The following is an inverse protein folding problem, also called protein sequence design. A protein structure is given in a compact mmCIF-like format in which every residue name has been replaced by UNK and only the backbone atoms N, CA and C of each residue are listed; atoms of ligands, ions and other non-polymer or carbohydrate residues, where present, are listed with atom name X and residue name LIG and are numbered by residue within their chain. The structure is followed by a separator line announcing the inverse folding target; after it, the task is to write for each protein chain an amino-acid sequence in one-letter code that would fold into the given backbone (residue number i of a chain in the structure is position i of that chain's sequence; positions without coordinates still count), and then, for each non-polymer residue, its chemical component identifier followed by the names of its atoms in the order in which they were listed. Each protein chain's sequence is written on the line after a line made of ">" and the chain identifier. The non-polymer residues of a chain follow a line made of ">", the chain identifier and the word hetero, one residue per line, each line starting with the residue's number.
data_IF_432983808116
#
_entry.id   IF_432983808116
#
_cell.length_a   1.000
_cell.length_b   1.000
_cell.length_c   1.000
_cell.angle_alpha   90.00
_cell.angle_beta   90.00
_cell.angle_gamma   90.00
#
_symmetry.space_group_name_H-M   'P 1'
#
loop_
_entity.id
_entity.type
_entity.pdbx_description
1 polymer ?
#
# COMPACT_ATOMS: atom_id res chain seq x y z
N UNK A 1 21.02 21.90 -40.16
CA UNK A 1 21.19 21.74 -41.59
C UNK A 1 20.61 20.04 -41.52
N UNK A 2 19.65 19.13 -41.86
CA UNK A 2 19.45 18.07 -41.12
C UNK A 2 19.47 17.55 -42.67
N UNK A 3 20.55 17.43 -43.22
CA UNK A 3 20.21 16.42 -44.76
C UNK A 3 19.10 15.52 -44.72
N UNK A 4 18.78 14.82 -45.89
CA UNK A 4 17.56 14.05 -45.88
C UNK A 4 17.55 13.01 -45.04
N UNK A 5 16.20 11.97 -45.09
CA UNK A 5 15.68 10.90 -44.29
C UNK A 5 16.65 9.57 -44.95
N UNK A 6 17.69 9.59 -46.15
CA UNK A 6 18.27 8.98 -46.64
C UNK A 6 19.58 8.44 -46.07
N UNK A 7 19.74 8.76 -44.67
CA UNK A 7 21.03 8.52 -43.92
C UNK A 7 21.23 7.79 -42.99
N UNK A 8 20.29 6.73 -42.73
CA UNK A 8 20.26 5.89 -41.73
C UNK A 8 21.56 5.12 -41.07
N UNK A 9 22.28 4.65 -42.41
CA UNK A 9 23.92 4.32 -42.16
C UNK A 9 24.82 5.71 -40.83
N UNK A 10 24.99 7.39 -41.16
CA UNK A 10 25.42 8.01 -40.59
C UNK A 10 24.83 8.03 -39.06
N UNK A 11 23.48 8.23 -38.68
CA UNK A 11 23.13 7.81 -37.46
C UNK A 11 23.67 6.52 -36.96
N UNK A 12 23.51 5.39 -37.12
CA UNK A 12 23.82 4.21 -36.79
C UNK A 12 25.37 4.15 -36.12
N UNK A 13 26.21 5.18 -36.89
CA UNK A 13 27.83 5.97 -36.75
C UNK A 13 27.44 6.74 -35.70
N UNK A 14 27.06 7.76 -35.71
CA UNK A 14 26.51 8.59 -34.84
C UNK A 14 26.41 7.69 -33.25
N UNK A 15 25.27 7.26 -33.28
CA UNK A 15 24.44 6.07 -32.02
C UNK A 15 26.01 5.26 -31.46
N UNK A 16 26.62 4.68 -32.54
CA UNK A 16 28.18 3.99 -31.66
C UNK A 16 28.69 4.71 -30.84
N UNK A 17 29.06 5.94 -31.35
CA UNK A 17 29.28 7.02 -30.68
C UNK A 17 28.91 7.58 -29.12
N UNK A 18 27.94 8.21 -29.75
CA UNK A 18 27.18 8.34 -28.55
C UNK A 18 26.87 7.09 -26.80
N UNK A 19 26.80 6.06 -27.75
CA UNK A 19 26.24 4.75 -26.39
C UNK A 19 27.76 4.26 -25.41
N UNK A 20 29.02 5.00 -26.48
CA UNK A 20 30.54 4.99 -25.55
C UNK A 20 30.78 5.90 -24.85
N UNK A 21 29.85 6.79 -24.79
CA UNK A 21 29.89 8.39 -23.30
C UNK A 21 30.22 7.54 -22.11
N UNK A 22 30.87 7.75 -21.30
CA UNK A 22 30.55 7.54 -19.91
C UNK A 22 30.09 8.16 -19.46
N UNK A 23 29.41 7.53 -18.18
CA UNK A 23 28.65 7.92 -17.46
C UNK A 23 28.40 9.37 -16.95
N UNK A 24 29.83 9.97 -16.36
CA UNK A 24 30.50 11.20 -15.48
C UNK A 24 31.17 11.83 -16.83
N UNK A 25 30.78 12.04 -18.41
CA UNK A 25 30.61 13.11 -19.63
C UNK A 25 30.39 13.84 -18.92
N UNK A 26 31.16 15.33 -19.68
CA UNK A 26 29.96 16.56 -19.32
C UNK A 26 29.19 16.72 -19.67
N UNK A 27 28.31 16.91 -18.27
CA UNK A 27 26.84 17.58 -18.38
C UNK A 27 26.78 18.35 -19.83
N UNK A 28 27.23 19.21 -20.69
CA UNK A 28 26.94 19.76 -21.70
C UNK A 28 27.10 19.01 -22.70
N UNK A 29 27.63 18.55 -22.75
CA UNK A 29 27.80 17.18 -24.27
C UNK A 29 26.95 16.16 -23.74
N UNK A 30 26.43 15.85 -22.39
CA UNK A 30 25.20 14.69 -22.53
C UNK A 30 24.27 15.64 -22.88
N UNK A 31 23.75 16.55 -22.18
CA UNK A 31 22.52 17.57 -22.69
C UNK A 31 22.63 17.43 -24.52
N UNK A 32 24.13 18.16 -24.65
CA UNK A 32 23.80 18.45 -26.44
C UNK A 32 23.39 16.97 -27.21
N UNK A 33 23.81 15.87 -26.78
CA UNK A 33 23.41 14.35 -27.15
C UNK A 33 21.96 14.34 -27.09
N UNK A 34 21.32 14.21 -25.84
CA UNK A 34 20.18 13.90 -25.38
C UNK A 34 19.07 15.06 -26.28
N UNK A 35 19.60 15.96 -26.88
CA UNK A 35 18.41 17.16 -27.19
C UNK A 35 18.46 16.89 -28.95
N UNK A 36 19.59 16.16 -29.52
CA UNK A 36 19.61 15.86 -30.90
C UNK A 36 18.87 14.39 -30.97
N UNK A 37 19.43 13.63 -29.96
CA UNK A 37 18.40 12.22 -29.74
C UNK A 37 17.05 12.05 -29.61
N UNK A 38 16.74 13.25 -28.79
CA UNK A 38 15.18 13.92 -28.82
C UNK A 38 14.11 13.88 -29.88
N UNK A 39 15.45 15.13 -30.72
CA UNK A 39 14.90 15.94 -31.89
C UNK A 39 14.62 14.65 -33.22
N UNK A 40 15.62 13.70 -33.10
CA UNK A 40 15.76 12.40 -34.16
C UNK A 40 14.32 11.76 -33.61
N UNK A 41 13.84 11.21 -32.26
CA UNK A 41 12.67 10.16 -31.84
C UNK A 41 11.72 11.08 -32.36
N UNK A 42 11.73 12.29 -32.11
CA UNK A 42 10.52 13.48 -32.36
C UNK A 42 10.14 12.88 -34.30
N UNK A 43 11.15 13.65 -35.18
CA UNK A 43 11.19 13.44 -36.06
C UNK A 43 10.45 11.62 -36.82
N UNK A 44 11.30 10.89 -35.99
CA UNK A 44 10.65 9.36 -36.47
C UNK A 44 9.37 9.09 -35.60
N UNK A 45 9.06 8.97 -34.83
CA UNK A 45 7.34 9.00 -34.14
C UNK A 45 6.68 10.19 -35.22
N UNK A 46 6.81 10.86 -36.14
CA UNK A 46 6.14 11.54 -36.99
C UNK A 46 5.93 11.07 -38.08
N UNK A 47 6.58 10.72 -38.13
CA UNK A 47 7.25 9.46 -39.91
C UNK A 47 6.21 8.36 -39.35
N UNK A 48 6.34 7.80 -38.59
CA UNK A 48 5.62 6.37 -38.25
C UNK A 48 4.53 6.09 -38.92
N UNK A 49 3.72 7.33 -38.98
CA UNK A 49 2.02 6.99 -40.18
C UNK A 49 2.26 6.85 -41.68
N UNK A 50 3.85 6.40 -41.98
CA UNK A 50 4.12 6.60 -43.52
C UNK A 50 4.93 5.46 -43.96
N UNK A 51 5.73 4.91 -42.82
CA UNK A 51 6.56 3.93 -43.08
C UNK A 51 7.02 2.92 -42.11
N UNK A 52 6.58 1.52 -42.15
CA UNK A 52 6.24 0.30 -42.12
C UNK A 52 7.74 -0.06 -41.82
N UNK A 53 9.00 0.32 -42.41
CA UNK A 53 10.32 -0.31 -42.58
C UNK A 53 11.40 0.09 -42.16
N UNK A 54 11.29 1.07 -40.91
CA UNK A 54 12.60 2.27 -40.87
C UNK A 54 13.93 0.77 -40.11
N UNK A 55 15.05 0.96 -41.25
CA UNK A 55 16.12 0.55 -40.33
C UNK A 55 16.69 1.15 -38.97
N UNK A 56 16.21 2.41 -38.14
CA UNK A 56 17.20 2.79 -37.48
C UNK A 56 16.34 1.87 -35.95
N UNK A 57 17.39 1.62 -35.27
CA UNK A 57 17.13 0.52 -33.95
C UNK A 57 17.19 2.01 -32.62
N UNK A 58 15.56 2.25 -32.73
CA UNK A 58 15.14 3.24 -31.12
C UNK A 58 15.31 3.06 -30.44
N UNK A 59 15.76 1.65 -30.01
CA UNK A 59 15.89 0.86 -28.42
C UNK A 59 17.26 1.68 -28.02
N UNK A 60 18.09 1.22 -29.23
CA UNK A 60 19.63 1.99 -28.73
C UNK A 60 19.24 3.73 -28.13
N UNK A 61 18.47 4.12 -28.59
CA UNK A 61 18.27 5.64 -28.09
C UNK A 61 17.97 6.14 -26.61
N UNK A 62 16.58 5.23 -26.75
CA UNK A 62 16.06 4.87 -25.19
C UNK A 62 16.67 3.84 -24.12
N UNK A 63 18.14 3.12 -24.65
CA UNK A 63 19.28 2.23 -23.67
C UNK A 63 20.15 3.46 -23.14
N UNK A 64 20.30 4.87 -24.23
CA UNK A 64 21.33 5.74 -23.74
C UNK A 64 20.68 6.57 -22.98
N UNK A 65 19.18 6.63 -23.13
CA UNK A 65 18.25 7.98 -22.35
C UNK A 65 18.37 7.45 -20.94
N UNK A 66 18.43 5.74 -20.91
CA UNK A 66 17.71 5.56 -19.40
C UNK A 66 19.32 5.22 -18.11
N UNK A 67 20.19 5.54 -19.09
CA UNK A 67 21.59 5.77 -18.41
C UNK A 67 21.66 7.21 -17.88
N UNK A 68 21.36 8.09 -18.03
CA UNK A 68 21.05 9.64 -17.70
C UNK A 68 20.13 10.48 -16.95
N UNK A 69 19.06 9.88 -16.56
CA UNK A 69 17.78 10.58 -16.51
C UNK A 69 17.81 11.90 -15.94
N UNK A 70 18.65 12.65 -15.06
CA UNK A 70 18.97 14.12 -15.17
C UNK A 70 18.68 14.31 -16.33
N UNK A 71 19.85 13.93 -17.14
CA UNK A 71 19.58 14.95 -18.40
C UNK A 71 18.26 14.62 -19.14
N UNK A 72 17.27 13.87 -19.29
CA UNK A 72 16.17 13.85 -19.68
C UNK A 72 15.31 14.43 -18.79
N UNK A 73 15.20 14.80 -17.41
CA UNK A 73 14.55 15.86 -16.84
C UNK A 73 14.68 17.23 -17.47
N UNK A 74 15.70 17.74 -17.74
CA UNK A 74 16.30 19.22 -18.25
C UNK A 74 15.40 18.96 -19.84
N UNK A 75 15.44 18.12 -20.74
CA UNK A 75 15.04 18.49 -22.23
C UNK A 75 13.75 18.22 -21.82
N UNK A 76 12.69 17.43 -20.60
CA UNK A 76 11.58 17.54 -20.90
C UNK A 76 10.97 19.24 -19.70
N UNK A 77 11.70 19.63 -19.39
CA UNK A 77 11.54 20.96 -18.77
C UNK A 77 12.49 22.29 -20.43
N UNK A 78 12.40 21.82 -20.83
CA UNK A 78 13.10 22.89 -21.52
C UNK A 78 12.04 22.98 -23.00
N UNK A 79 11.58 21.66 -23.05
CA UNK A 79 10.18 21.76 -24.06
C UNK A 79 9.20 22.41 -23.76
N UNK A 80 8.62 22.25 -22.02
CA UNK A 80 8.26 22.52 -21.07
C UNK A 80 7.88 23.98 -21.06
N UNK A 81 8.83 25.01 -21.39
CA UNK A 81 8.57 26.37 -21.17
C UNK A 81 7.81 26.99 -22.74
N UNK A 82 7.94 25.91 -23.77
CA UNK A 82 7.49 26.47 -24.89
C UNK A 82 6.01 25.94 -24.90
N UNK A 83 5.66 24.74 -24.28
CA UNK A 83 4.82 23.45 -24.90
C UNK A 83 3.34 23.89 -24.59
N UNK A 84 2.55 23.56 -25.37
CA UNK A 84 1.09 23.40 -25.58
C UNK A 84 0.97 22.29 -24.66
N UNK A 85 -0.55 22.91 -23.75
CA UNK A 85 -1.07 22.11 -22.64
C UNK A 85 -1.94 20.80 -23.11
N UNK A 86 -1.67 20.75 -24.63
CA UNK A 86 -2.30 19.80 -25.69
C UNK A 86 -2.35 18.54 -25.38
N UNK A 87 -3.20 17.69 -25.17
CA UNK A 87 -2.96 16.32 -24.32
C UNK A 87 -2.11 15.25 -24.98
N UNK A 88 -1.82 15.57 -26.57
CA UNK A 88 -0.90 14.79 -27.29
C UNK A 88 0.38 15.30 -27.34
N UNK A 89 0.71 16.63 -26.56
CA UNK A 89 1.98 16.94 -25.93
C UNK A 89 2.16 15.98 -25.06
N UNK A 90 1.02 16.32 -24.11
CA UNK A 90 1.37 15.13 -22.85
C UNK A 90 1.64 13.49 -23.21
N UNK A 91 0.67 13.10 -23.44
CA UNK A 91 1.20 11.87 -23.93
C UNK A 91 2.28 11.34 -24.69
N UNK A 92 2.84 12.70 -26.16
CA UNK A 92 4.27 12.17 -26.23
C UNK A 92 5.18 12.00 -25.11
N UNK A 93 4.87 13.26 -24.43
CA UNK A 93 6.30 12.88 -23.01
C UNK A 93 6.15 11.56 -22.24
N UNK A 94 4.52 11.70 -21.51
CA UNK A 94 4.48 9.87 -21.07
C UNK A 94 4.79 9.09 -21.64
N UNK A 95 4.98 8.84 -23.01
CA UNK A 95 5.12 7.80 -24.30
C UNK A 95 6.55 7.24 -23.59
N UNK A 96 7.55 8.80 -24.12
CA UNK A 96 8.95 8.70 -23.95
C UNK A 96 9.43 8.47 -22.83
N UNK A 97 8.83 9.05 -22.02
CA UNK A 97 9.33 8.33 -20.54
C UNK A 97 9.70 7.04 -20.19
N UNK A 98 8.11 6.15 -20.31
CA UNK A 98 8.00 4.86 -20.60
C UNK A 98 8.64 4.25 -21.03
N UNK A 99 9.10 4.67 -22.40
CA UNK A 99 10.19 3.79 -23.38
C UNK A 99 11.42 3.92 -23.10
N UNK A 100 11.74 4.92 -22.42
CA UNK A 100 13.24 4.85 -21.19
C UNK A 100 12.92 3.47 -20.02
N UNK A 101 12.36 4.05 -19.31
CA UNK A 101 11.83 3.19 -18.13
C UNK A 101 12.09 1.73 -18.52
N UNK A 102 12.08 0.90 -19.97
CA UNK A 102 11.96 -0.73 -20.25
C UNK A 102 13.38 -0.60 -19.67
N UNK A 103 14.39 0.27 -20.28
CA UNK A 103 15.71 0.12 -20.43
C UNK A 103 16.44 0.24 -18.53
N UNK A 104 15.64 0.72 -17.77
CA UNK A 104 16.25 1.30 -16.30
C UNK A 104 16.83 -0.38 -15.82
N UNK A 105 18.05 -0.31 -15.68
CA UNK A 105 19.05 -0.98 -15.11
C UNK A 105 19.06 -1.04 -13.56
N UNK A 106 18.60 0.22 -12.88
CA UNK A 106 18.93 0.58 -11.41
C UNK A 106 16.94 0.84 -10.69
N UNK A 107 16.76 0.67 -9.71
CA UNK A 107 15.60 1.25 -9.42
C UNK A 107 15.72 2.45 -8.71
N UNK A 108 17.23 2.81 -8.77
CA UNK A 108 16.97 4.89 -8.34
C UNK A 108 16.57 5.48 -10.16
N UNK A 109 16.67 5.01 -10.95
CA UNK A 109 16.62 5.61 -12.17
C UNK A 109 15.31 5.36 -12.89
N UNK A 110 14.54 4.05 -12.63
CA UNK A 110 13.17 3.87 -12.48
C UNK A 110 11.93 5.36 -11.68
N UNK A 111 12.52 5.36 -10.53
CA UNK A 111 11.88 6.43 -9.31
C UNK A 111 12.09 7.64 -10.17
N UNK A 112 13.62 7.90 -10.32
CA UNK A 112 13.17 9.55 -10.90
C UNK A 112 12.90 9.96 -12.04
N UNK A 113 12.74 8.92 -12.37
CA UNK A 113 12.13 9.16 -14.37
C UNK A 113 10.22 8.95 -13.96
N UNK A 114 9.81 7.92 -13.02
CA UNK A 114 8.47 7.71 -12.61
C UNK A 114 8.16 9.02 -11.89
N UNK A 115 8.95 9.78 -11.05
CA UNK A 115 8.59 11.12 -10.86
C UNK A 115 8.34 12.05 -11.89
N UNK A 116 9.59 12.11 -12.43
CA UNK A 116 9.69 12.89 -13.78
C UNK A 116 8.03 13.12 -14.57
N UNK A 117 7.70 12.00 -14.40
CA UNK A 117 6.47 11.63 -15.05
C UNK A 117 5.19 12.21 -14.48
N UNK A 118 5.02 11.52 -12.85
CA UNK A 118 4.06 11.97 -12.22
C UNK A 118 4.18 13.26 -12.11
N UNK A 119 5.33 14.29 -12.02
CA UNK A 119 5.06 15.95 -12.30
C UNK A 119 4.58 16.70 -13.52
N UNK A 120 5.08 15.58 -14.21
CA UNK A 120 4.49 16.29 -15.86
C UNK A 120 3.21 15.91 -15.97
N UNK A 121 2.06 14.90 -14.82
CA UNK A 121 0.63 14.94 -15.17
C UNK A 121 0.30 16.21 -13.99
N UNK A 122 0.92 15.84 -13.20
CA UNK A 122 0.07 17.12 -11.92
C UNK A 122 0.21 19.05 -12.81
N UNK A 123 1.52 18.89 -13.16
CA UNK A 123 1.55 20.22 -13.38
C UNK A 123 0.74 20.84 -14.77
N UNK A 124 0.51 19.33 -15.44
CA UNK A 124 -0.04 20.29 -16.58
C UNK A 124 -0.90 19.41 -16.81
N UNK A 125 -1.66 18.80 -16.35
CA UNK A 125 -3.03 17.99 -16.36
C UNK A 125 -4.29 18.65 -15.32
N UNK A 126 -4.37 20.24 -15.53
CA UNK A 126 -5.65 20.88 -14.38
C UNK A 126 -6.64 20.73 -15.20
N UNK A 127 -6.94 20.96 -15.98
CA UNK A 127 -7.89 21.22 -16.29
C UNK A 127 -8.92 19.59 -18.27
N UNK A 128 -7.65 19.06 -18.05
CA UNK A 128 -7.74 18.03 -18.58
C UNK A 128 -8.64 16.61 -18.97
N UNK A 129 -8.69 16.03 -19.43
CA UNK A 129 -9.76 14.08 -19.60
C UNK A 129 -8.50 13.34 -18.66
N UNK A 130 -8.15 13.33 -17.43
CA UNK A 130 -7.20 12.51 -16.61
C UNK A 130 -7.27 11.20 -17.27
N UNK A 131 -8.40 10.63 -17.75
CA UNK A 131 -9.06 9.10 -17.78
C UNK A 131 -8.15 8.52 -18.92
N UNK A 132 -7.84 9.70 -19.87
CA UNK A 132 -7.58 9.14 -21.38
C UNK A 132 -5.81 9.10 -21.25
N UNK A 133 -5.00 9.51 -19.87
CA UNK A 133 -3.91 9.15 -19.87
C UNK A 133 -3.82 7.84 -19.17
N UNK A 134 -4.71 7.51 -17.89
CA UNK A 134 -5.06 6.86 -17.54
C UNK A 134 -4.94 5.51 -18.13
N UNK A 135 -6.09 5.05 -18.92
CA UNK A 135 -6.23 4.53 -20.30
C UNK A 135 -4.36 4.52 -20.62
N UNK A 136 -3.68 5.04 -21.80
CA UNK A 136 -2.60 4.94 -22.01
C UNK A 136 -1.59 4.39 -21.30
N UNK A 137 -1.34 4.84 -20.06
CA UNK A 137 -0.64 4.40 -18.58
C UNK A 137 -1.28 2.56 -18.93
N UNK A 138 -2.38 2.65 -18.36
CA UNK A 138 -2.50 1.30 -18.10
C UNK A 138 -2.40 0.11 -18.88
N UNK A 139 -2.54 0.76 -20.62
CA UNK A 139 -2.18 -0.01 -21.29
C UNK A 139 -0.95 -0.35 -21.79
N UNK A 140 0.36 0.73 -21.42
CA UNK A 140 1.51 0.84 -21.95
C UNK A 140 2.19 -1.08 -20.68
N UNK A 141 1.70 0.03 -19.41
CA UNK A 141 2.07 -1.18 -18.06
C UNK A 141 1.52 -2.85 -18.44
N UNK A 142 0.23 -2.61 -18.77
CA UNK A 142 -0.17 -3.82 -19.40
C UNK A 142 0.25 -4.72 -20.78
N UNK A 143 0.72 -4.14 -21.95
CA UNK A 143 1.31 -4.43 -22.52
C UNK A 143 2.71 -5.18 -22.37
N UNK A 144 3.74 -4.31 -21.12
CA UNK A 144 5.18 -4.48 -21.28
C UNK A 144 5.16 -5.82 -20.16
N UNK A 145 4.18 -5.67 -19.21
CA UNK A 145 4.15 -6.51 -18.14
C UNK A 145 3.76 -7.66 -18.83
N UNK A 146 2.86 -8.13 -19.36
CA UNK A 146 2.53 -9.41 -19.87
C UNK A 146 3.31 -9.83 -21.09
N UNK A 147 3.20 -9.13 -21.99
CA UNK A 147 4.78 -9.62 -22.51
C UNK A 147 5.96 -10.07 -22.06
N UNK A 148 5.97 -9.59 -20.96
CA UNK A 148 7.51 -9.64 -19.82
C UNK A 148 7.23 -11.43 -19.61
N UNK A 149 5.77 -11.41 -19.31
CA UNK A 149 5.23 -12.52 -18.25
C UNK A 149 5.63 -13.96 -19.71
N UNK A 150 4.88 -13.46 -20.88
CA UNK A 150 4.51 -14.48 -21.96
C UNK A 150 6.78 -14.79 -22.59
N UNK A 151 7.26 -14.16 -22.11
CA UNK A 151 8.74 -14.27 -22.67
C UNK A 151 9.30 -15.01 -21.50
N UNK A 152 9.87 -16.64 -22.26
CA UNK A 152 10.53 -17.07 -21.07
C UNK A 152 12.41 -16.90 -20.64
N UNK A 153 11.82 -15.60 -20.14
CA UNK A 153 13.33 -15.01 -19.62
C UNK A 153 13.74 -15.58 -18.37
N UNK A 154 14.91 -15.58 -17.76
CA UNK A 154 15.76 -16.54 -16.40
C UNK A 154 14.00 -15.30 -15.47
N UNK A 155 13.59 -16.08 -14.45
CA UNK A 155 12.84 -15.70 -13.40
C UNK A 155 13.31 -14.79 -12.69
N UNK A 156 14.52 -14.66 -12.17
CA UNK A 156 15.10 -13.57 -11.48
C UNK A 156 15.11 -12.08 -12.37
N UNK A 157 15.48 -11.98 -13.51
CA UNK A 157 15.25 -10.85 -14.58
C UNK A 157 14.06 -10.66 -14.74
N UNK A 158 12.85 -11.14 -15.12
CA UNK A 158 11.42 -11.04 -14.56
C UNK A 158 10.89 -10.70 -13.92
N UNK A 159 11.55 -10.71 -12.81
CA UNK A 159 11.02 -10.40 -11.76
C UNK A 159 11.19 -9.01 -10.82
N UNK A 160 12.77 -8.55 -11.35
CA UNK A 160 13.50 -7.53 -10.97
C UNK A 160 12.76 -6.48 -12.11
N UNK A 161 12.47 -6.53 -13.36
CA UNK A 161 11.46 -5.54 -14.28
C UNK A 161 10.20 -5.39 -14.00
N UNK A 162 9.87 -6.65 -13.30
CA UNK A 162 8.13 -6.65 -12.81
C UNK A 162 8.50 -5.39 -11.52
N UNK A 163 9.02 -5.46 -10.77
CA UNK A 163 9.31 -4.78 -9.54
C UNK A 163 9.50 -3.42 -9.94
N UNK A 164 10.41 -2.88 -11.08
CA UNK A 164 10.61 -1.92 -11.43
C UNK A 164 9.54 -0.85 -12.12
N UNK A 165 8.76 -2.29 -13.01
CA UNK A 165 7.63 -1.55 -13.29
C UNK A 165 6.43 -1.31 -12.98
N UNK A 166 5.89 -1.89 -11.70
CA UNK A 166 5.60 -2.02 -10.60
C UNK A 166 5.57 -0.58 -9.76
N UNK A 167 7.00 -0.03 -9.66
CA UNK A 167 7.36 0.87 -8.45
C UNK A 167 6.80 2.10 -9.45
N UNK A 168 7.26 2.07 -10.90
CA UNK A 168 7.10 3.49 -11.78
C UNK A 168 5.83 3.45 -11.78
N UNK A 169 4.66 2.43 -12.09
CA UNK A 169 3.17 2.52 -11.94
C UNK A 169 2.21 3.34 -10.41
N UNK A 170 2.82 2.54 -9.53
CA UNK A 170 2.33 3.17 -8.04
C UNK A 170 2.97 4.59 -8.31
N UNK A 171 4.21 4.87 -8.70
CA UNK A 171 4.41 6.58 -8.21
C UNK A 171 3.86 7.50 -9.28
N UNK A 172 3.53 6.65 -10.45
CA UNK A 172 2.86 7.56 -11.85
C UNK A 172 1.20 7.39 -11.73
N UNK A 173 0.53 6.79 -10.85
CA UNK A 173 -0.35 6.80 -10.60
C UNK A 173 -1.06 7.47 -9.66
N UNK A 174 -0.25 7.40 -7.83
CA UNK A 174 -0.06 8.87 -6.77
C UNK A 174 -0.47 9.83 -7.57
N UNK A 175 0.23 10.73 -8.29
CA UNK A 175 0.26 11.84 -9.02
C UNK A 175 -1.31 12.17 -9.57
N UNK A 176 -1.79 11.26 -10.20
CA UNK A 176 -3.06 10.70 -10.80
C UNK A 176 -4.89 11.26 -9.46
N UNK A 177 -3.89 10.95 -8.14
CA UNK A 177 -5.43 10.87 -7.53
C UNK A 177 -6.20 12.42 -7.49
N UNK A 178 -5.84 13.35 -7.86
CA UNK A 178 -6.47 14.92 -8.26
C UNK A 178 -7.41 14.92 -9.32
N UNK A 179 -6.92 13.84 -10.33
CA UNK A 179 -8.11 14.85 -11.42
C UNK A 179 -9.35 13.48 -12.04
N UNK A 180 -9.70 12.55 -11.23
CA UNK A 180 -10.79 11.79 -11.87
C UNK A 180 -12.31 12.40 -11.67
N UNK A 181 -13.17 12.46 -12.91
CA UNK A 181 -14.20 12.47 -12.87
C UNK A 181 -15.10 11.19 -12.66
N UNK A 182 -16.80 11.94 -12.20
CA UNK A 182 -17.46 10.80 -12.13
C UNK A 182 -18.24 10.06 -13.43
N UNK A 183 -17.57 10.76 -14.25
CA UNK A 183 -18.00 9.82 -15.63
C UNK A 183 -16.44 8.98 -16.26
N UNK A 184 -15.58 8.42 -15.77
CA UNK A 184 -14.75 7.65 -15.87
C UNK A 184 -15.09 6.26 -15.99
N UNK A 185 -14.30 5.48 -17.25
CA UNK A 185 -15.30 4.36 -17.67
C UNK A 185 -14.35 3.24 -16.97
N UNK A 186 -15.70 2.72 -16.08
CA UNK A 186 -15.18 2.03 -15.32
C UNK A 186 -14.12 0.47 -16.11
N UNK A 187 -14.49 0.26 -17.08
CA UNK A 187 -13.55 -0.67 -18.21
C UNK A 187 -11.88 -0.46 -17.75
N UNK A 188 -11.75 0.81 -17.70
CA UNK A 188 -9.82 1.18 -17.74
C UNK A 188 -9.67 0.64 -16.19
N UNK A 189 -10.29 0.78 -15.38
CA UNK A 189 -10.02 0.64 -13.96
C UNK A 189 -9.94 -0.81 -13.39
N UNK A 190 -11.04 -1.29 -14.26
CA UNK A 190 -11.03 -3.10 -14.55
C UNK A 190 -9.85 -3.61 -14.63
N UNK A 191 -9.34 -3.29 -16.23
CA UNK A 191 -8.13 -3.33 -16.73
C UNK A 191 -7.00 -3.62 -15.81
N UNK A 192 -6.82 -2.23 -15.21
CA UNK A 192 -5.74 -1.86 -14.23
C UNK A 192 -5.57 -3.07 -12.73
N UNK A 193 -7.04 -3.71 -12.72
CA UNK A 193 -7.39 -4.42 -11.70
C UNK A 193 -7.19 -5.62 -11.77
N UNK A 194 -7.37 -6.02 -12.97
CA UNK A 194 -6.81 -7.64 -14.00
C UNK A 194 -5.04 -8.04 -13.70
N UNK A 195 -4.52 -6.39 -14.33
CA UNK A 195 -3.06 -6.43 -14.45
C UNK A 195 -2.83 -6.52 -13.21
N UNK A 196 -2.72 -6.06 -12.19
CA UNK A 196 -2.42 -6.14 -10.73
C UNK A 196 -2.27 -7.11 -10.19
N UNK A 197 -4.10 -8.26 -10.38
CA UNK A 197 -4.34 -9.79 -10.30
C UNK A 197 -3.39 -10.71 -11.04
N UNK A 198 -2.91 -10.47 -12.19
CA UNK A 198 -1.83 -11.27 -12.95
C UNK A 198 -0.95 -10.62 -12.60
N UNK A 199 -0.30 -9.60 -11.85
CA UNK A 199 1.03 -9.87 -11.52
C UNK A 199 1.45 -10.36 -10.34
N UNK A 200 0.49 -10.38 -9.39
CA UNK A 200 0.23 -11.09 -8.04
C UNK A 200 -0.21 -12.84 -7.93
N UNK A 201 -0.43 -13.16 -9.51
CA UNK A 201 -0.52 -14.61 -9.38
C UNK A 201 0.52 -15.27 -9.79
N UNK A 202 1.30 -14.35 -10.96
CA UNK A 202 3.04 -14.91 -11.59
C UNK A 202 3.82 -15.00 -10.31
N UNK A 203 3.85 -13.70 -9.67
CA UNK A 203 4.86 -13.31 -8.07
C UNK A 203 4.44 -13.52 -6.65
N UNK A 204 3.36 -14.34 -6.46
CA UNK A 204 2.79 -14.52 -5.64
C UNK A 204 3.80 -14.93 -4.38
N UNK A 205 5.07 -15.45 -4.55
CA UNK A 205 6.07 -15.69 -3.61
C UNK A 205 7.32 -14.51 -3.10
N UNK A 206 6.75 -13.25 -4.44
CA UNK A 206 7.93 -12.28 -4.01
C UNK A 206 7.12 -10.91 -3.19
N UNK A 207 7.66 -10.88 -2.33
CA UNK A 207 7.01 -10.12 -1.10
C UNK A 207 7.17 -8.94 -1.70
N UNK A 208 8.58 -8.11 -2.24
CA UNK A 208 8.46 -7.43 -2.62
C UNK A 208 7.63 -6.98 -3.90
N UNK A 209 7.38 -7.67 -4.77
CA UNK A 209 6.03 -7.18 -6.03
C UNK A 209 4.90 -7.06 -5.24
N UNK A 210 4.44 -8.23 -4.52
CA UNK A 210 3.27 -8.17 -3.51
C UNK A 210 2.83 -6.93 -3.25
N UNK A 211 3.79 -6.31 -2.26
CA UNK A 211 3.85 -4.88 -1.87
C UNK A 211 3.59 -3.76 -2.62
N UNK A 212 4.39 -3.98 -3.24
CA UNK A 212 4.26 -2.37 -4.79
C UNK A 212 2.92 -2.66 -5.60
N UNK A 213 2.55 -3.81 -6.14
CA UNK A 213 1.26 -4.04 -6.38
C UNK A 213 0.20 -3.67 -5.33
N UNK A 214 0.10 -4.66 -4.45
CA UNK A 214 -0.79 -3.61 -3.57
C UNK A 214 -1.09 -1.95 -3.29
N UNK A 215 -0.07 -1.54 -3.21
CA UNK A 215 0.48 0.18 -3.14
C UNK A 215 -0.44 0.24 -4.11
N UNK A 216 -0.66 0.03 -6.65
CA UNK A 216 -0.92 0.09 -6.45
C UNK A 216 -2.38 0.00 -6.49
N UNK A 217 -3.08 -0.99 -6.31
CA UNK A 217 -4.55 -1.53 -5.84
C UNK A 217 -5.14 -0.38 -5.11
N UNK A 218 -4.14 -0.06 -3.77
CA UNK A 218 -4.86 1.19 -2.89
C UNK A 218 -5.24 2.53 -3.77
N UNK A 219 -4.59 2.95 -4.51
CA UNK A 219 -4.89 4.25 -5.32
C UNK A 219 -5.94 3.68 -6.43
N UNK A 220 -5.88 2.38 -6.95
CA UNK A 220 -6.96 2.20 -7.91
C UNK A 220 -8.31 2.14 -7.08
N UNK A 221 -8.17 1.58 -5.88
CA UNK A 221 -10.07 1.82 -4.79
C UNK A 221 -9.92 3.35 -4.85
N UNK A 222 -8.58 4.01 -4.18
CA UNK A 222 -9.08 5.04 -4.10
C UNK A 222 -10.01 6.31 -5.10
N UNK A 223 -9.38 5.54 -6.24
CA UNK A 223 -9.80 5.86 -7.83
C UNK A 223 -11.34 5.34 -7.99
N UNK A 224 -11.88 4.31 -7.73
CA UNK A 224 -13.71 4.37 -8.03
C UNK A 224 -14.22 4.70 -7.14
N UNK A 225 -13.48 5.82 -5.97
CA UNK A 225 -14.64 6.44 -5.23
C UNK A 225 -15.15 7.57 -6.02
N UNK A 226 -14.29 8.27 -6.91
CA UNK A 226 -15.05 8.90 -8.06
C UNK A 226 -15.64 8.90 -8.85
N UNK A 227 -15.50 7.62 -9.15
CA UNK A 227 -16.42 6.71 -10.98
C UNK A 227 -18.21 6.24 -10.12
N UNK A 228 -18.77 6.63 -8.95
CA UNK A 228 -19.76 6.70 -8.44
C UNK A 228 -20.51 5.38 -9.07
N UNK A 229 -19.93 4.40 -9.50
CA UNK A 229 -20.79 3.32 -10.23
C UNK A 229 -19.79 1.82 -10.41
N UNK A 230 -18.78 1.80 -9.48
CA UNK A 230 -18.01 1.24 -9.12
C UNK A 230 -18.71 -0.69 -7.92
N UNK A 231 -18.60 -1.59 -8.82
CA UNK A 231 -18.85 -2.68 -8.03
C UNK A 231 -18.06 -3.58 -7.12
N UNK A 232 -18.04 -2.22 -5.74
CA UNK A 232 -17.23 -2.66 -4.54
C UNK A 232 -17.63 -4.40 -3.79
N UNK A 233 -18.78 -4.93 -4.62
CA UNK A 233 -19.12 -6.19 -3.38
C UNK A 233 -18.09 -7.23 -4.45
N UNK A 234 -17.92 -7.10 -5.98
CA UNK A 234 -17.31 -7.99 -6.83
C UNK A 234 -15.96 -7.67 -6.35
N UNK A 235 -15.23 -6.37 -6.31
CA UNK A 235 -13.60 -6.47 -5.87
C UNK A 235 -13.47 -6.85 -4.49
N UNK A 236 -14.23 -6.49 -3.29
CA UNK A 236 -13.90 -7.13 -1.99
C UNK A 236 -13.61 -8.89 -2.61
N UNK A 237 -14.77 -9.27 -2.84
CA UNK A 237 -14.70 -11.08 -3.36
C UNK A 237 -13.34 -11.19 -3.73
N UNK A 238 -12.81 -10.53 -4.88
CA UNK A 238 -11.77 -10.95 -5.62
C UNK A 238 -10.86 -10.82 -4.77
N UNK A 239 -10.47 -9.76 -3.59
CA UNK A 239 -9.44 -9.60 -2.80
C UNK A 239 -9.46 -10.92 -1.90
N UNK A 240 -10.63 -10.98 -1.35
CA UNK A 240 -10.75 -11.98 -0.32
C UNK A 240 -9.92 -13.09 -0.89
N UNK A 241 -10.42 -14.06 -2.23
CA UNK A 241 -10.15 -15.13 -2.46
C UNK A 241 -8.15 -14.52 -2.94
N UNK A 242 -7.71 -13.72 -3.10
CA UNK A 242 -5.83 -13.56 -3.31
C UNK A 242 -5.72 -13.76 -1.98
N UNK A 243 -6.35 -12.68 -1.22
CA UNK A 243 -5.56 -12.83 -0.35
C UNK A 243 -5.55 -14.55 1.26
N UNK A 244 -6.52 -15.03 0.78
CA UNK A 244 -7.12 -16.50 1.27
C UNK A 244 -5.70 -17.55 0.46
N UNK A 245 -5.61 -17.17 -0.80
CA UNK A 245 -4.61 -17.48 -1.31
C UNK A 245 -2.78 -17.42 -0.81
N UNK A 246 -2.81 -15.85 -1.52
CA UNK A 246 -1.28 -15.45 -1.00
C UNK A 246 -0.69 -15.78 0.44
N UNK A 247 -1.79 -15.20 1.07
CA UNK A 247 -1.35 -14.73 2.86
C UNK A 247 -0.53 -13.99 2.89
N UNK A 248 -0.10 -12.89 2.21
CA UNK A 248 1.01 -11.97 2.59
C UNK A 248 -0.35 -10.93 2.95
N UNK A 249 0.89 -10.53 4.27
CA UNK A 249 0.28 -9.11 4.91
C UNK A 249 -0.16 -7.98 3.54
N UNK A 250 0.72 -7.70 2.87
CA UNK A 250 0.48 -6.25 1.77
C UNK A 250 -0.91 -6.48 1.31
N UNK A 251 -1.81 -7.40 1.28
CA UNK A 251 -3.33 -7.69 0.83
C UNK A 251 -4.23 -7.10 1.57
N UNK A 252 -3.47 -6.97 2.84
CA UNK A 252 -4.96 -5.90 4.03
C UNK A 252 -4.89 -4.70 3.45
N UNK A 253 -3.55 -3.96 2.60
CA UNK A 253 -4.00 -2.74 2.86
C UNK A 253 -5.00 -2.12 1.52
N UNK A 254 -5.28 -3.11 0.69
CA UNK A 254 -6.68 -2.68 0.18
C UNK A 254 -7.79 -2.37 0.54
N UNK A 255 -8.09 -3.65 1.63
CA UNK A 255 -9.06 -3.67 2.89
C UNK A 255 -8.79 -2.32 3.26
N UNK A 256 -7.71 -1.88 3.97
CA UNK A 256 -7.73 -0.87 5.29
C UNK A 256 -7.99 0.35 4.27
N UNK A 257 -7.57 0.59 2.90
CA UNK A 257 -8.52 1.28 2.05
C UNK A 257 -9.92 1.60 1.42
N UNK A 258 -10.41 0.31 1.40
CA UNK A 258 -11.75 0.46 0.55
C UNK A 258 -12.11 0.60 2.31
N UNK A 259 -11.99 0.36 3.27
CA UNK A 259 -12.90 0.73 4.84
C UNK A 259 -12.32 2.08 4.68
N UNK A 260 -11.50 2.87 4.93
CA UNK A 260 -11.48 3.84 5.15
C UNK A 260 -12.29 4.70 4.39
N UNK A 261 -12.76 4.81 3.05
CA UNK A 261 -12.60 5.50 1.99
C UNK A 261 -14.26 4.95 2.21
N UNK A 262 -14.85 3.79 2.17
CA UNK A 262 -15.91 3.72 1.88
C UNK A 262 -17.06 3.29 3.10
N UNK A 263 -16.85 4.07 3.77
CA UNK A 263 -17.62 4.15 5.38
C UNK A 263 -18.98 3.89 5.10
N UNK A 264 -19.68 4.43 4.31
CA UNK A 264 -20.86 4.44 3.66
C UNK A 264 -21.24 3.14 3.11
N UNK A 265 -20.87 2.29 2.69
CA UNK A 265 -21.11 1.07 2.03
C UNK A 265 -20.68 -0.02 3.34
N UNK A 266 -19.76 0.48 4.47
CA UNK A 266 -20.11 -0.44 5.32
C UNK A 266 -21.20 -0.35 6.33
N UNK A 267 -22.44 0.66 5.76
CA UNK A 267 -23.88 0.86 6.60
C UNK A 267 -24.92 -0.54 5.29
N UNK A 268 -24.29 -0.74 4.42
CA UNK A 268 -25.11 -2.59 3.76
C UNK A 268 -24.38 -3.44 4.15
N UNK A 269 -24.53 -3.80 5.79
CA UNK A 269 -24.29 -5.41 6.71
C UNK A 269 -24.24 -6.50 5.83
N UNK A 270 -24.63 -6.58 4.76
CA UNK A 270 -25.26 -7.95 4.63
C UNK A 270 -23.96 -8.73 3.57
N UNK A 271 -23.60 -8.25 2.72
CA UNK A 271 -22.35 -8.90 1.88
C UNK A 271 -20.83 -8.29 2.70
N UNK A 272 -20.91 -7.28 3.22
CA UNK A 272 -19.41 -6.99 3.94
C UNK A 272 -18.99 -8.00 5.12
N UNK A 273 -19.63 -8.15 6.33
CA UNK A 273 -19.13 -8.65 7.40
C UNK A 273 -18.79 -10.11 6.81
N UNK A 274 -19.65 -11.03 6.31
CA UNK A 274 -19.05 -12.10 5.88
C UNK A 274 -17.53 -12.19 5.12
N UNK A 275 -17.34 -11.62 4.19
CA UNK A 275 -16.19 -11.44 3.54
C UNK A 275 -15.13 -11.23 4.61
N UNK A 276 -15.43 -9.95 5.65
CA UNK A 276 -14.39 -9.33 6.23
C UNK A 276 -14.30 -10.72 7.55
N UNK A 277 -15.02 -11.65 7.96
CA UNK A 277 -15.48 -12.57 8.60
C UNK A 277 -14.00 -13.49 8.35
N UNK A 278 -13.91 -13.47 6.62
CA UNK A 278 -13.17 -14.49 6.29
C UNK A 278 -11.53 -14.45 6.62
N UNK A 279 -11.03 -12.87 6.22
CA UNK A 279 -9.86 -12.14 6.98
C UNK A 279 -9.89 -12.16 8.24
N UNK A 280 -10.20 -11.94 8.81
CA UNK A 280 -10.37 -11.86 10.00
C UNK A 280 -9.72 -13.24 10.71
N UNK A 281 -10.79 -14.47 10.32
CA UNK A 281 -9.83 -15.72 10.94
C UNK A 281 -9.45 -16.60 10.17
N UNK A 282 -9.05 -16.02 9.10
CA UNK A 282 -7.57 -16.42 8.28
C UNK A 282 -6.45 -16.23 8.70
N UNK A 283 -6.71 -14.74 9.28
CA UNK A 283 -5.45 -13.93 9.94
C UNK A 283 -5.23 -14.86 11.15
N UNK A 284 -6.28 -14.75 11.83
CA UNK A 284 -6.11 -14.88 13.29
C UNK A 284 -5.58 -16.63 13.36
N UNK A 285 -6.20 -17.47 12.82
CA UNK A 285 -5.46 -18.94 12.54
C UNK A 285 -3.68 -18.28 11.87
N UNK A 286 -3.58 -17.69 11.40
CA UNK A 286 -2.33 -18.08 10.69
C UNK A 286 -1.21 -17.52 11.77
N UNK A 287 -1.35 -16.17 12.79
CA UNK A 287 -1.06 -15.57 13.47
C UNK A 287 -1.19 -16.46 14.50
N UNK A 288 -1.50 -17.19 15.64
CA UNK A 288 -2.05 -17.95 16.54
C UNK A 288 -1.03 -18.49 16.88
N UNK A 289 -0.04 -19.42 15.68
CA UNK A 289 0.58 -20.19 15.87
C UNK A 289 2.20 -19.75 15.45
N UNK A 290 2.68 -18.24 15.49
CA UNK A 290 3.55 -17.49 15.38
C UNK A 290 4.26 -16.43 16.54
N UNK A 291 5.85 -16.41 16.12
CA UNK A 291 6.30 -15.45 17.06
C UNK A 291 5.47 -14.11 16.56
N UNK A 292 4.96 -13.04 17.08
CA UNK A 292 4.69 -11.87 16.88
C UNK A 292 6.02 -10.96 16.25
N UNK A 293 6.65 -10.78 16.96
CA UNK A 293 7.89 -10.19 16.32
C UNK A 293 8.83 -10.33 15.22
N UNK A 294 8.09 -11.45 14.42
CA UNK A 294 8.57 -11.92 13.28
C UNK A 294 7.29 -11.56 12.07
N UNK A 295 5.89 -10.81 12.57
CA UNK A 295 5.06 -10.23 11.49
C UNK A 295 4.46 -9.26 12.21
N UNK A 296 5.27 -8.74 12.53
CA UNK A 296 5.01 -6.83 13.42
C UNK A 296 3.83 -5.87 11.98
N UNK A 297 4.47 -6.16 10.73
CA UNK A 297 3.38 -5.34 9.36
C UNK A 297 1.84 -6.31 9.64
N UNK A 298 2.31 -7.36 10.14
CA UNK A 298 0.82 -8.51 9.51
C UNK A 298 0.34 -7.94 10.91
N UNK A 299 0.42 -7.87 12.12
CA UNK A 299 -0.71 -7.13 13.39
C UNK A 299 -0.85 -6.13 13.19
N UNK A 300 0.14 -5.07 12.73
CA UNK A 300 -0.35 -4.07 12.40
C UNK A 300 -1.62 -3.64 11.69
N UNK A 301 -1.22 -4.00 10.31
CA UNK A 301 -2.11 -4.10 9.17
C UNK A 301 -3.55 -4.34 9.65
N UNK A 302 -3.53 -5.54 10.25
CA UNK A 302 -4.49 -6.39 10.94
C UNK A 302 -5.58 -5.57 11.71
N UNK A 303 -4.83 -4.66 13.15
CA UNK A 303 -5.26 -3.60 14.00
C UNK A 303 -5.52 -2.31 13.18
N UNK A 304 -5.05 -2.09 12.16
CA UNK A 304 -5.42 -0.93 11.06
C UNK A 304 -6.84 -1.29 10.19
N UNK A 305 -7.05 -2.38 10.10
CA UNK A 305 -8.39 -2.71 8.97
C UNK A 305 -9.53 -2.52 10.53
N UNK A 306 -9.05 -3.44 11.48
CA UNK A 306 -9.96 -3.79 12.57
C UNK A 306 -10.21 -2.53 13.43
N UNK A 307 -9.91 -2.02 13.70
CA UNK A 307 -9.48 -0.93 14.65
C UNK A 307 -11.13 0.62 13.81
N UNK A 308 -11.39 0.85 12.51
CA UNK A 308 -12.08 1.56 11.80
C UNK A 308 -13.88 1.28 12.56
N UNK A 309 -13.66 -0.64 12.33
CA UNK A 309 -14.88 -1.42 11.69
C UNK A 309 -15.23 -1.43 12.98
N UNK A 310 -14.64 -1.84 14.57
CA UNK A 310 -14.98 -2.07 15.99
C UNK A 310 -15.40 -0.35 16.23
N UNK A 311 -14.49 0.75 15.92
CA UNK A 311 -15.24 1.97 16.41
C UNK A 311 -16.67 2.47 15.56
N UNK A 312 -16.82 2.08 14.53
CA UNK A 312 -18.35 2.54 13.46
C UNK A 312 -19.18 1.49 13.80
N UNK A 313 -19.16 0.57 13.74
CA UNK A 313 -19.80 -1.03 14.00
C UNK A 313 -19.80 -1.92 14.68
N UNK A 314 -19.59 -1.56 16.26
CA UNK A 314 -19.57 -2.43 17.36
C UNK A 314 -19.98 -3.82 17.56
N UNK A 315 -21.54 -3.58 17.96
CA UNK A 315 -22.38 -4.39 17.91
C UNK A 315 -22.15 -5.34 16.44
N UNK A 316 -22.38 -4.73 15.11
CA UNK A 316 -22.17 -5.80 14.10
C UNK A 316 -21.46 -6.40 14.02
N UNK A 317 -19.72 -6.16 14.42
CA UNK A 317 -18.30 -6.68 14.37
C UNK A 317 -18.47 -7.55 15.36
N UNK A 318 -19.07 -7.37 16.45
CA UNK A 318 -19.20 -8.67 17.14
C UNK A 318 -19.59 -9.98 17.60
N UNK A 319 -21.06 -9.56 16.96
CA UNK A 319 -22.45 -10.46 16.43
C UNK A 319 -22.01 -11.53 15.75
N UNK A 320 -21.62 -10.67 14.29
CA UNK A 320 -21.17 -11.86 13.60
C UNK A 320 -19.19 -12.30 13.07
N UNK A 321 -18.38 -11.77 13.97
CA UNK A 321 -17.25 -11.94 13.63
C UNK A 321 -16.66 -12.75 15.39
N UNK A 322 -16.00 -13.73 15.95
CA UNK A 322 -15.49 -14.23 16.71
C UNK A 322 -14.19 -13.60 16.64
N UNK A 323 -13.87 -12.34 17.24
CA UNK A 323 -12.77 -11.44 18.07
C UNK A 323 -11.76 -11.71 18.90
N UNK A 324 -11.97 -13.18 19.19
CA UNK A 324 -11.26 -13.95 20.74
C UNK A 324 -9.43 -14.16 20.48
N UNK A 325 -9.87 -14.75 19.05
CA UNK A 325 -7.94 -14.47 18.98
C UNK A 325 -7.41 -13.37 18.38
N UNK A 326 -8.03 -12.27 17.90
CA UNK A 326 -7.50 -10.83 17.72
C UNK A 326 -7.31 -10.08 19.25
N UNK A 327 -7.92 -10.60 20.05
CA UNK A 327 -7.81 -9.77 21.62
C UNK A 327 -6.95 -10.79 21.69
N UNK A 328 -6.81 -12.00 22.08
CA UNK A 328 -5.51 -12.45 22.20
C UNK A 328 -4.30 -11.96 21.17
N UNK A 329 -3.90 -11.54 20.57
CA UNK A 329 -3.09 -11.19 19.58
C UNK A 329 -2.93 -9.74 19.61
N UNK A 330 -3.87 -8.80 20.17
CA UNK A 330 -3.62 -7.57 20.17
C UNK A 330 -2.72 -7.48 21.99
N UNK A 331 -3.53 -8.68 22.69
CA UNK A 331 -2.87 -8.68 24.10
C UNK A 331 -1.11 -9.02 24.10
N UNK A 332 -1.11 -9.52 23.53
CA UNK A 332 0.81 -9.99 22.91
C UNK A 332 1.17 -8.98 22.09
N UNK A 333 0.52 -8.02 21.50
CA UNK A 333 1.40 -6.95 20.71
C UNK A 333 1.27 -5.65 21.78
N UNK A 334 0.60 -5.69 22.74
CA UNK A 334 1.06 -4.95 23.92
C UNK A 334 2.76 -5.08 24.15
N UNK A 335 3.27 -5.88 24.01
CA UNK A 335 4.72 -6.17 24.52
C UNK A 335 5.50 -6.25 23.46
N UNK A 336 5.16 -5.65 22.57
CA UNK A 336 6.07 -5.44 20.88
C UNK A 336 6.35 -3.80 21.18
N UNK A 337 7.94 -3.70 21.18
CA UNK A 337 9.08 -2.33 21.38
C UNK A 337 8.39 -1.57 20.04
N UNK A 338 7.73 -1.77 19.09
CA UNK A 338 7.57 -1.00 17.78
C UNK A 338 6.08 -0.15 18.23
N UNK A 339 6.82 0.69 18.66
CA UNK A 339 5.46 1.98 19.23
C UNK A 339 4.18 2.01 18.28
N UNK A 340 4.19 2.17 16.83
CA UNK A 340 3.16 1.88 15.70
C UNK A 340 1.92 0.79 16.13
N UNK A 341 2.70 -0.19 15.86
CA UNK A 341 1.96 -1.76 16.33
C UNK A 341 1.56 -1.63 17.29
N UNK A 342 2.25 -1.38 18.77
CA UNK A 342 1.86 -1.50 20.37
C UNK A 342 0.16 -0.21 20.18
N UNK A 343 0.64 0.78 19.54
CA UNK A 343 -0.62 1.51 19.54
C UNK A 343 -2.22 0.90 19.28
N UNK A 344 -1.69 0.40 17.51
CA UNK A 344 -2.76 -0.38 16.96
C UNK A 344 -3.25 -1.16 17.87
N UNK A 345 -2.34 -2.34 18.36
CA UNK A 345 -3.24 -2.85 19.07
C UNK A 345 -3.86 -2.52 20.71
N UNK A 346 -2.94 -1.50 21.44
CA UNK A 346 -3.56 -0.73 22.77
C UNK A 346 -5.06 -0.53 22.05
N UNK A 347 -5.20 0.48 20.72
CA UNK A 347 -6.24 1.37 20.34
C UNK A 347 -7.38 0.08 20.39
N UNK A 348 -7.06 -1.32 19.89
CA UNK A 348 -8.15 -1.75 19.24
C UNK A 348 -8.86 -2.38 21.28
N UNK A 349 -7.98 -2.80 21.78
CA UNK A 349 -8.05 -3.71 23.08
C UNK A 349 -9.28 -1.67 24.12
N UNK A 350 -8.66 -0.78 23.72
CA UNK A 350 -9.20 0.41 24.13
C UNK A 350 -10.85 0.30 23.67
N UNK A 351 -10.66 0.28 22.67
CA UNK A 351 -12.08 0.40 21.64
C UNK A 351 -12.91 -0.44 22.21
N UNK A 352 -12.81 -1.66 22.61
CA UNK A 352 -13.57 -3.12 22.94
C UNK A 352 -13.94 -2.96 24.25
N UNK A 353 -13.23 -2.41 25.00
CA UNK A 353 -13.37 -2.00 26.60
C UNK A 353 -14.38 -0.93 26.74
N UNK A 354 -14.19 0.25 25.89
CA UNK A 354 -14.86 1.16 26.40
C UNK A 354 -15.80 1.45 25.93
N UNK A 355 -16.07 0.92 24.28
CA UNK A 355 -17.30 1.42 23.94
C UNK A 355 -18.83 1.34 24.61
N UNK A 356 -18.60 -0.32 24.95
CA UNK A 356 -19.93 -0.25 26.26
C UNK A 356 -20.33 0.58 26.81
N UNK A 357 -19.32 1.05 27.83
CA UNK A 357 -19.72 2.62 28.56
C UNK A 357 -19.83 4.01 27.70
N UNK A 358 -20.04 4.02 26.31
CA UNK A 358 -20.27 5.42 25.52
C UNK A 358 -21.39 5.41 25.03
N UNK A 359 -21.98 4.38 24.19
CA UNK A 359 -22.90 3.41 23.67
C UNK A 359 -24.13 4.35 24.14
N UNK A 360 -23.68 4.34 25.15
CA UNK A 360 -25.19 4.88 26.29
C UNK A 360 -25.51 6.67 26.31
N UNK A 361 -24.63 7.32 25.74
CA UNK A 361 -24.27 8.51 25.66
C UNK A 361 -24.47 9.46 24.79
N UNK A 362 -23.53 8.80 23.26
CA UNK A 362 -23.10 9.50 22.68
C UNK A 362 -24.47 9.08 21.70
N UNK A 363 -25.34 8.48 21.34
CA UNK A 363 -26.07 8.22 20.38
C UNK A 363 -27.57 8.06 20.78
N UNK A 364 -28.28 8.61 21.35
CA UNK A 364 -29.61 8.81 22.09
C UNK A 364 -30.47 7.94 21.68
N UNK A 365 -30.02 6.88 21.04
CA UNK A 365 -31.63 5.94 20.40
C UNK A 365 -31.01 4.84 19.99
N UNK A 366 -29.53 4.04 20.70
CA UNK A 366 -29.02 2.76 20.63
C UNK A 366 -28.86 2.08 21.59
N UNK A 367 -30.02 1.28 22.39
CA UNK A 367 -29.74 0.59 23.20
C UNK A 367 -28.84 -0.72 23.24
N UNK A 368 -27.42 -0.65 23.95
CA UNK A 368 -26.92 -1.89 23.40
C UNK A 368 -27.28 -3.11 23.56
N UNK A 369 -27.49 -3.95 22.60
CA UNK A 369 -28.14 -5.64 22.30
C UNK A 369 -27.47 -6.28 23.42
N UNK A 370 -28.29 -7.08 24.71
CA UNK A 370 -28.12 -7.85 25.37
C UNK A 370 -26.98 -8.93 24.95
N UNK A 371 -27.02 -9.21 24.04
CA UNK A 371 -26.11 -10.23 22.80
C UNK A 371 -24.84 -9.90 23.06
N UNK A 372 -24.53 -8.33 22.81
CA UNK A 372 -23.30 -7.89 23.01
C UNK A 372 -22.47 -7.51 24.22
N UNK A 373 -23.25 -7.48 25.13
CA UNK A 373 -23.11 -7.44 26.98
C UNK A 373 -22.43 -8.71 27.24
N UNK A 374 -22.83 -9.60 26.41
CA UNK A 374 -22.38 -11.18 26.71
C UNK A 374 -21.25 -11.42 26.19
N UNK A 375 -21.55 -11.11 24.78
CA UNK A 375 -20.37 -11.61 23.93
C UNK A 375 -18.65 -10.55 24.78
N UNK A 376 -18.88 -9.54 25.34
CA UNK A 376 -17.94 -8.64 25.74
C UNK A 376 -17.65 -9.32 27.08
N UNK A 377 -18.38 -9.50 27.96
CA UNK A 377 -18.41 -10.19 29.19
C UNK A 377 -17.28 -11.59 29.15
N UNK A 378 -18.09 -11.98 28.22
CA UNK A 378 -16.99 -13.29 27.95
C UNK A 378 -15.52 -13.43 27.10
N UNK A 379 -15.73 -12.06 26.40
CA UNK A 379 -14.19 -11.62 26.17
C UNK A 379 -13.46 -10.80 27.22
N UNK A 380 -13.64 -10.38 27.64
CA UNK A 380 -13.23 -9.86 29.13
C UNK A 380 -13.04 -10.83 30.31
N UNK A 381 -13.77 -11.72 30.16
CA UNK A 381 -13.46 -12.86 31.43
C UNK A 381 -12.41 -14.01 30.86
N UNK A 382 -12.34 -14.09 29.60
CA UNK A 382 -11.30 -14.74 28.85
C UNK A 382 -10.16 -14.27 28.60
N UNK A 383 -9.52 -12.70 28.64
CA UNK A 383 -8.36 -12.30 28.04
C UNK A 383 -7.86 -11.12 29.51
N UNK A 384 -8.72 -10.98 30.27
CA UNK A 384 -8.67 -9.87 31.42
C UNK A 384 -6.75 -10.35 31.94
N UNK A 385 -6.70 -11.32 32.39
CA UNK A 385 -5.94 -11.75 33.50
C UNK A 385 -4.37 -11.60 32.25
N UNK A 386 -4.60 -12.26 31.03
CA UNK A 386 -3.32 -12.01 30.06
C UNK A 386 -3.27 -9.92 29.77
N UNK A 387 -4.00 -9.44 29.33
CA UNK A 387 -4.36 -8.43 28.79
C UNK A 387 -3.44 -7.55 30.36
N UNK A 388 -3.49 -7.75 31.30
CA UNK A 388 -3.23 -7.17 32.49
C UNK A 388 -1.90 -7.49 33.24
N UNK A 389 -1.75 -8.44 32.81
CA UNK A 389 -0.05 -9.18 33.06
C UNK A 389 0.87 -8.38 32.24
N UNK A 390 -0.01 -7.90 30.81
CA UNK A 390 1.32 -7.38 29.20
C UNK A 390 1.33 -5.98 30.31
N UNK A 391 0.02 -5.45 30.32
CA UNK A 391 0.38 -4.19 30.70
C UNK A 391 1.54 -3.71 32.05
N UNK A 392 1.63 -4.33 33.05
CA UNK A 392 2.43 -4.70 34.26
C UNK A 392 3.73 -4.78 33.55
N UNK A 393 3.61 -5.27 32.73
CA UNK A 393 5.16 -5.57 32.19
C UNK A 393 5.28 -4.96 31.49
N UNK A 394 4.89 -4.42 30.92
CA UNK A 394 5.01 -2.82 29.75
C UNK A 394 5.56 -1.80 30.99
N UNK A 395 4.38 -1.53 31.75
CA UNK A 395 4.98 -0.72 32.85
C UNK A 395 6.39 -0.55 33.72
N UNK A 396 6.94 -2.27 34.15
CA UNK A 396 7.44 -2.07 34.77
C UNK A 396 9.19 -2.41 33.72
N UNK A 397 8.95 -2.83 32.66
CA UNK A 397 9.70 -3.03 31.67
C UNK A 397 10.60 -1.86 31.09
N UNK A 398 9.39 -1.06 30.19
CA UNK A 398 9.32 -0.09 29.40
C UNK A 398 10.29 1.60 29.95
N UNK A 399 11.30 2.00 29.24
CA UNK A 399 12.11 3.01 29.47
C UNK A 399 10.88 4.52 28.88
N UNK A 400 10.19 4.13 28.16
CA UNK A 400 9.29 5.10 27.46
C UNK A 400 7.94 5.60 28.07
N UNK A 401 7.87 6.44 28.32
CA UNK A 401 6.77 7.23 29.24
C UNK A 401 5.82 7.12 28.64
N UNK A 402 5.76 6.67 27.34
CA UNK A 402 4.04 6.92 26.07
C UNK A 402 3.28 5.75 26.40
N UNK A 403 3.99 4.08 26.53
CA UNK A 403 3.69 2.80 26.91
C UNK A 403 2.93 2.55 27.94
N UNK A 404 3.51 3.43 28.84
CA UNK A 404 3.32 3.47 30.28
C UNK A 404 2.22 3.56 30.45
N UNK A 405 2.00 5.28 30.50
CA UNK A 405 0.82 5.99 29.76
C UNK A 405 -0.53 5.02 29.63
N UNK A 406 -0.29 4.46 28.13
CA UNK A 406 -1.42 4.17 27.60
C UNK A 406 -1.89 3.12 27.82
N UNK A 407 -0.55 1.53 28.53
CA UNK A 407 -1.05 0.90 29.37
C UNK A 407 -2.27 1.18 31.04
N UNK A 408 -1.60 2.54 31.61
CA UNK A 408 -2.01 3.40 32.45
C UNK A 408 -3.58 3.01 32.20
N UNK A 409 -4.29 3.69 30.75
CA UNK A 409 -5.12 4.50 30.30
C UNK A 409 -5.68 3.10 30.07
N UNK A 410 -5.43 1.68 29.53
CA UNK A 410 -6.65 0.58 29.31
C UNK A 410 -6.60 0.14 30.20
N UNK A 411 -5.38 -0.09 31.25
CA UNK A 411 -6.46 -0.48 32.72
C UNK A 411 -7.72 0.08 33.82
N UNK A 412 -7.36 1.80 33.39
CA UNK A 412 -8.71 2.21 34.03
C UNK A 412 -9.90 2.18 33.03
N UNK A 413 -9.02 1.74 31.98
CA UNK A 413 -10.80 1.70 31.01
C UNK A 413 -11.25 0.37 31.41
N UNK A 414 -10.41 -0.64 31.57
CA UNK A 414 -11.09 -2.07 31.49
C UNK A 414 -11.74 -2.39 33.20
N UNK A 415 -11.34 -1.25 34.11
CA UNK A 415 -11.91 -1.27 35.34
C UNK A 415 -13.39 -0.58 35.25
N UNK A 416 -13.32 -0.20 34.55
CA UNK A 416 -14.66 1.41 34.00
C UNK A 416 -15.87 -0.05 33.64
N UNK A 417 -15.29 -0.50 32.45
CA UNK A 417 -15.91 -1.23 31.93
C UNK A 417 -16.64 -2.07 33.10
N UNK A 418 -15.51 -2.98 33.64
CA UNK A 418 -15.71 -3.87 35.13
C UNK A 418 -17.13 -4.05 35.91
N UNK A 419 -17.32 -2.22 36.29
CA UNK A 419 -17.71 -1.68 37.27
C UNK A 419 -19.00 -1.69 37.00
N UNK A 420 -19.50 -1.44 35.43
CA UNK A 420 -20.69 -0.73 35.06
C UNK A 420 -21.15 -1.70 34.20
N UNK A 421 -21.00 -2.92 33.48
CA UNK A 421 -21.48 -3.81 32.24
C UNK A 421 -21.11 -4.89 32.85
N UNK A 422 -20.06 -5.64 33.73
CA UNK A 422 -20.02 -6.69 34.00
C UNK A 422 -20.05 -7.12 35.45
N UNK A 423 -21.03 -8.70 35.57
CA UNK A 423 -21.21 -8.72 37.08
C UNK A 423 -20.22 -8.77 38.15
N UNK A 424 -20.30 -8.26 39.48
CA UNK A 424 -19.86 -8.01 40.18
C UNK A 424 -18.82 -9.10 40.51
N UNK A 425 -19.20 -10.31 40.14
CA UNK A 425 -17.96 -11.46 40.35
C UNK A 425 -16.59 -11.39 39.86
N UNK A 426 -16.03 -10.43 38.61
CA UNK A 426 -15.32 -10.62 38.41
C UNK A 426 -14.11 -9.40 38.23
N UNK A 427 -14.37 -9.09 39.90
CA UNK A 427 -12.84 -8.35 40.25
C UNK A 427 -11.81 -8.45 39.55
N UNK A 428 -10.92 -7.57 39.02
CA UNK A 428 -9.50 -7.84 38.73
C UNK A 428 -8.85 -7.50 40.16
N UNK A 429 -9.00 -9.16 40.85
CA UNK A 429 -8.73 -9.59 42.06
C UNK A 429 -7.03 -9.12 42.52
N UNK A 430 -7.40 -8.28 43.46
CA UNK A 430 -6.37 -7.22 44.62
C UNK A 430 -5.32 -8.12 44.41
N UNK A 431 -5.18 -9.65 44.78
CA UNK A 431 -4.55 -11.02 44.85
C UNK A 431 -3.85 -10.87 43.80
N UNK A 432 -4.70 -10.97 42.54
CA UNK A 432 -3.75 -11.42 41.36
C UNK A 432 -3.80 -10.02 40.65
N UNK A 433 -2.86 -8.67 40.92
CA UNK A 433 -2.32 -7.70 41.10
C UNK A 433 -1.27 -7.58 41.46
N UNK A 434 -1.40 -8.17 43.40
CA UNK A 434 0.18 -8.49 43.90
C UNK A 434 0.64 -9.54 43.92
N UNK A 435 0.11 -10.39 43.04
CA UNK A 435 1.42 -11.89 42.44
C UNK A 435 2.02 -11.28 41.27
N UNK A 436 1.32 -10.42 40.25
CA UNK A 436 2.11 -10.04 39.10
C UNK A 436 3.10 -9.39 39.08
N UNK A 437 2.80 -8.32 40.15
CA UNK A 437 3.60 -7.37 40.72
C UNK A 437 4.80 -7.52 41.42
N UNK A 438 4.78 -8.91 42.15
CA UNK A 438 5.55 -9.62 42.94
C UNK A 438 6.33 -10.59 42.22
N UNK A 439 6.08 -11.23 40.78
CA UNK A 439 6.83 -11.56 40.50
C UNK A 439 7.54 -10.85 39.34
N UNK A 440 7.21 -9.71 38.70
CA UNK A 440 7.41 -9.03 38.07
C UNK A 440 8.84 -8.09 38.88
N UNK A 441 8.87 -7.72 39.74
CA UNK A 441 9.65 -6.96 40.42
C UNK A 441 10.80 -7.90 41.06
N UNK A 442 10.55 -9.57 41.46
CA UNK A 442 11.74 -10.00 41.29
C UNK A 442 12.43 -10.41 40.32
N UNK A 443 11.93 -10.56 38.85
CA UNK A 443 12.40 -10.49 37.79
C UNK A 443 13.34 -9.29 37.50
N UNK A 444 12.95 -8.30 37.48
CA UNK A 444 13.98 -6.56 37.70
C UNK A 444 14.75 -6.86 38.61
N UNK A 445 14.68 -7.29 39.74
CA UNK A 445 15.98 -7.17 40.83
C UNK A 445 17.30 -8.49 40.01
N UNK A 446 16.74 -9.48 39.72
CA UNK A 446 17.55 -10.62 38.96
C UNK A 446 18.53 -9.79 38.39
N UNK A 447 17.63 -9.21 36.90
CA UNK A 447 18.37 -8.47 35.96
C UNK A 447 19.33 -7.21 36.32
N UNK A 448 19.15 -6.60 37.02
CA UNK A 448 19.73 -5.49 37.85
C UNK A 448 21.23 -6.55 38.20
N UNK A 449 20.99 -7.14 39.24
CA UNK A 449 22.24 -8.65 39.66
C UNK A 449 23.15 -8.91 38.72
N UNK A 450 22.39 -9.26 37.50
CA UNK A 450 23.31 -9.62 36.65
C UNK A 450 23.91 -8.60 35.94
N UNK A 451 23.22 -7.13 36.01
CA UNK A 451 24.94 -6.16 35.25
C UNK A 451 25.66 -5.65 35.94
N UNK A 452 25.74 -6.11 37.39
CA UNK A 452 26.69 -5.46 38.71
C UNK A 452 27.70 -6.85 38.58
N UNK A 453 27.32 -8.31 38.06
CA UNK A 453 28.66 -9.19 38.07
C UNK A 453 29.60 -9.45 36.63
#
# INVERSE_FOLDING_TARGET
>A
MIESAEFPVHLNQIMKLINNFPRDAPSFLLEACCRHLKDVLDYFNCLHNTLHDSAVDLNSIYKFFSRIPDAVATIIELNGKSCDRSFEAIDSTISFINNILVFCDKKSDVVSLAVLMRDVLENRMPDLSSFDHLNAIVKFYSKILLENFARKTNRSDSARFTLFMMTAFQIVTDGMHMVLRPDCEVTVIDEAFDLCFNVLDHFKNDEDICEKTSEVLNFLILTTENAGRFNYEDLFERLVKYYQKLRNSCLLEPFIYLVDNFKYHINSPMWFFPHFKIIVEHTGVFLSNKEINDHLLFVKRLMQLINPILAERYENLLEKIDIGNIVELASRGLLLEDTITFNECHKLLTELFIHPTLSDYSCGKCKSRPETKSIVGNLHNSHVHEIVKNCINVILSSGGSSHVKECGNLLRAMKITERNDIEKSFLIERGFMSEIWEISLMKSVKRKASLTT
#
